data_IF_284816160913
#
_entry.id   IF_284816160913
#
_cell.length_a   1.000
_cell.length_b   1.000
_cell.length_c   1.000
_cell.angle_alpha   90.00
_cell.angle_beta   90.00
_cell.angle_gamma   90.00
#
_symmetry.space_group_name_H-M   'P 1'
#
loop_
_entity.id
_entity.type
_entity.pdbx_description
1 polymer ?
#
# COMPACT_ATOMS: atom_id res chain seq x y z
N UNK A 1 -82.00 0.51 6.85
CA UNK A 1 -80.99 1.02 6.62
C UNK A 1 -79.89 0.45 7.22
N UNK A 2 -78.68 0.11 6.92
CA UNK A 2 -77.30 -0.71 8.19
C UNK A 2 -76.26 0.20 6.90
N UNK A 3 -75.83 1.04 8.10
CA UNK A 3 -74.43 1.72 8.21
C UNK A 3 -73.46 0.55 8.33
N UNK A 4 -72.75 0.63 7.28
CA UNK A 4 -71.09 0.12 7.17
C UNK A 4 -70.30 1.38 7.86
N UNK A 5 -69.70 0.82 9.43
CA UNK A 5 -68.32 1.75 9.65
C UNK A 5 -66.87 0.96 9.03
N UNK A 6 -66.55 1.55 7.84
CA UNK A 6 -65.25 1.69 7.84
C UNK A 6 -64.09 2.23 9.05
N UNK A 7 -63.33 1.11 9.16
CA UNK A 7 -62.35 1.17 10.65
C UNK A 7 -61.25 1.71 9.43
N UNK A 8 -60.55 2.57 9.46
CA UNK A 8 -59.02 2.47 8.54
C UNK A 8 -58.02 2.53 9.61
N UNK A 9 -57.38 1.06 9.74
CA UNK A 9 -56.23 1.12 11.20
C UNK A 9 -55.11 2.17 10.04
N UNK A 10 -54.78 3.00 10.40
CA UNK A 10 -53.24 3.70 9.78
C UNK A 10 -52.33 2.56 10.67
N UNK A 11 -51.36 2.17 9.97
CA UNK A 11 -50.28 1.24 10.69
C UNK A 11 -49.25 2.57 10.88
N UNK A 12 -49.14 2.70 12.01
CA UNK A 12 -47.75 4.12 12.11
C UNK A 12 -46.26 2.89 12.00
N UNK A 13 -45.58 3.03 10.83
CA UNK A 13 -44.46 2.15 10.67
C UNK A 13 -43.32 3.40 11.13
N UNK A 14 -42.79 2.89 12.29
CA UNK A 14 -42.18 3.85 12.63
C UNK A 14 -40.82 4.26 11.68
N UNK A 15 -40.78 5.02 11.74
CA UNK A 15 -39.44 4.81 10.57
C UNK A 15 -38.74 5.45 11.42
N UNK A 16 -37.28 4.55 11.68
CA UNK A 16 -35.79 5.00 12.02
C UNK A 16 -35.21 5.40 11.01
N UNK A 17 -34.85 7.23 11.55
CA UNK A 17 -34.13 7.68 10.84
C UNK A 17 -32.73 7.50 11.49
N UNK A 18 -32.14 5.91 10.98
CA UNK A 18 -30.84 5.87 11.03
C UNK A 18 -29.86 7.30 10.81
N UNK A 19 -29.54 7.81 11.69
CA UNK A 19 -28.52 8.70 12.00
C UNK A 19 -27.06 8.13 11.79
N UNK A 20 -26.87 8.55 10.03
CA UNK A 20 -25.56 7.93 9.71
C UNK A 20 -24.38 9.14 10.86
N UNK A 21 -23.95 8.69 11.91
CA UNK A 21 -23.13 9.30 12.56
C UNK A 21 -21.59 9.43 11.57
N UNK A 22 -21.39 10.23 11.42
CA UNK A 22 -20.21 10.82 10.69
C UNK A 22 -18.67 9.88 11.64
N UNK A 23 -18.93 8.42 11.51
CA UNK A 23 -17.68 8.22 12.30
C UNK A 23 -16.40 8.60 11.96
N UNK A 24 -15.58 8.93 12.79
CA UNK A 24 -14.08 9.48 12.38
C UNK A 24 -13.36 8.54 12.50
N UNK A 25 -12.67 8.36 11.16
CA UNK A 25 -11.77 6.78 11.61
C UNK A 25 -10.33 7.66 11.89
N UNK A 26 -9.65 7.23 12.39
CA UNK A 26 -8.21 7.61 12.44
C UNK A 26 -7.12 6.23 12.33
N UNK A 27 -6.28 6.85 11.90
CA UNK A 27 -5.17 5.55 11.42
C UNK A 27 -3.99 5.95 12.06
N UNK A 28 -3.17 5.21 12.18
CA UNK A 28 -1.92 5.18 12.50
C UNK A 28 -1.02 4.19 11.49
N UNK A 29 0.09 5.06 10.97
CA UNK A 29 0.47 4.71 9.74
C UNK A 29 1.96 4.55 9.87
N UNK A 30 2.66 3.56 9.52
CA UNK A 30 4.46 3.39 9.80
C UNK A 30 4.82 3.34 8.01
N UNK A 31 5.43 4.28 7.96
CA UNK A 31 6.48 4.43 6.78
C UNK A 31 7.57 3.64 7.38
N UNK A 32 8.10 2.71 6.39
CA UNK A 32 9.62 2.52 7.09
C UNK A 32 10.41 1.83 5.96
N UNK A 33 12.09 2.35 5.87
CA UNK A 33 12.49 1.76 4.68
C UNK A 33 13.47 0.71 5.61
N UNK A 34 13.16 -0.82 5.17
CA UNK A 34 13.66 -1.46 5.53
C UNK A 34 15.08 -2.02 5.15
N UNK A 35 15.66 -1.87 4.51
CA UNK A 35 17.31 -1.61 3.93
C UNK A 35 17.50 -3.67 4.05
N UNK A 36 16.93 -4.13 3.21
CA UNK A 36 16.72 -5.25 2.86
C UNK A 36 17.23 -5.86 1.45
N UNK A 37 18.90 -4.89 1.22
CA UNK A 37 19.53 -5.73 0.21
C UNK A 37 20.10 -7.35 0.53
N UNK A 38 20.60 -7.59 -0.29
CA UNK A 38 21.05 -8.89 -0.17
C UNK A 38 22.45 -8.89 0.52
N UNK A 39 22.83 -10.47 1.95
CA UNK A 39 23.52 -10.65 2.76
C UNK A 39 24.86 -9.53 2.19
N UNK A 40 25.41 -10.00 1.45
CA UNK A 40 26.53 -9.64 0.39
C UNK A 40 27.05 -8.34 0.26
N UNK A 41 26.11 -7.39 0.38
CA UNK A 41 26.32 -6.10 0.62
C UNK A 41 25.97 -5.58 1.86
N UNK A 42 25.42 -5.96 2.97
CA UNK A 42 24.92 -5.28 4.04
C UNK A 42 25.59 -6.66 5.30
N UNK A 43 26.10 -5.94 6.43
CA UNK A 43 26.25 -6.57 7.33
C UNK A 43 25.59 -6.32 8.94
N UNK A 44 23.80 -6.15 8.57
CA UNK A 44 23.01 -6.06 9.64
C UNK A 44 22.11 -6.93 9.70
N UNK A 45 22.34 -8.18 9.49
CA UNK A 45 21.77 -9.72 9.85
C UNK A 45 20.25 -9.54 9.22
N UNK A 46 19.91 -9.61 8.42
CA UNK A 46 18.49 -9.11 7.62
C UNK A 46 17.44 -10.38 8.19
N UNK A 47 18.02 -11.88 7.78
CA UNK A 47 17.33 -12.79 8.57
C UNK A 47 16.20 -12.46 10.06
N UNK A 48 17.43 -11.81 10.87
CA UNK A 48 17.20 -11.82 11.89
C UNK A 48 15.97 -10.75 12.49
N UNK A 49 16.41 -9.65 11.80
CA UNK A 49 15.80 -8.29 11.49
C UNK A 49 14.43 -8.46 11.19
N UNK A 50 14.23 -8.63 9.89
CA UNK A 50 13.12 -8.74 8.93
C UNK A 50 11.65 -9.64 9.86
N UNK A 51 11.77 -10.87 10.95
CA UNK A 51 10.97 -11.23 11.33
C UNK A 51 10.37 -10.79 12.75
N UNK A 52 11.16 -9.79 13.14
CA UNK A 52 11.21 -8.69 13.84
C UNK A 52 10.09 -7.83 13.72
N UNK A 53 10.41 -7.20 12.01
CA UNK A 53 10.18 -5.92 11.41
C UNK A 53 8.38 -6.27 11.41
N UNK A 54 8.77 -7.42 10.61
CA UNK A 54 7.01 -8.11 10.63
C UNK A 54 5.94 -7.99 12.02
N UNK A 55 6.52 -8.47 12.93
CA UNK A 55 5.94 -8.34 14.42
C UNK A 55 5.33 -7.22 14.63
N UNK A 56 6.39 -5.61 14.47
CA UNK A 56 6.10 -3.98 15.02
C UNK A 56 5.09 -4.07 13.91
N UNK A 57 5.15 -4.35 13.01
CA UNK A 57 3.93 -4.10 11.27
C UNK A 57 2.42 -4.06 12.52
N UNK A 58 2.33 -5.48 13.39
CA UNK A 58 1.42 -5.49 13.88
C UNK A 58 1.22 -4.18 14.77
N UNK A 59 1.51 -3.47 15.23
CA UNK A 59 1.59 -2.46 16.19
C UNK A 59 0.50 -1.20 15.19
N UNK A 60 0.44 -1.35 14.06
CA UNK A 60 -0.20 -0.01 12.91
C UNK A 60 -1.39 -1.09 12.18
N UNK A 61 -2.10 0.24 11.65
CA UNK A 61 -2.86 -0.08 11.03
C UNK A 61 -2.95 -0.45 9.52
N UNK A 62 -1.43 0.79 9.24
CA UNK A 62 -1.14 0.19 8.10
C UNK A 62 0.24 0.62 7.77
N UNK A 63 1.62 -0.09 6.90
CA UNK A 63 2.46 -0.12 7.04
C UNK A 63 2.71 -0.37 5.59
N UNK A 64 3.70 0.75 5.61
CA UNK A 64 4.39 1.15 4.15
C UNK A 64 5.68 0.84 3.92
N UNK A 65 6.15 -0.23 3.70
CA UNK A 65 7.32 -0.78 3.64
C UNK A 65 8.28 -0.28 2.82
N UNK A 66 9.18 -0.07 2.61
CA UNK A 66 10.56 -0.14 1.31
C UNK A 66 11.73 -0.83 1.54
N UNK A 67 12.38 -0.97 0.38
CA UNK A 67 13.92 -2.21 0.00
C UNK A 67 13.62 -3.60 0.82
N UNK A 68 12.33 -4.29 0.65
CA UNK A 68 12.30 -5.43 1.73
C UNK A 68 12.95 -6.79 0.94
N UNK A 69 13.21 -6.50 -0.47
CA UNK A 69 13.97 -7.05 -1.38
C UNK A 69 14.12 -8.30 -1.45
N UNK A 70 15.19 -8.49 -1.23
CA UNK A 70 15.02 -10.62 -0.82
C UNK A 70 14.66 -11.16 0.54
N UNK A 71 14.44 -10.34 1.35
CA UNK A 71 14.12 -10.73 2.59
C UNK A 71 12.01 -10.90 3.03
N UNK A 72 11.42 -10.81 1.75
CA UNK A 72 9.65 -10.46 1.75
C UNK A 72 9.63 -12.18 3.12
N UNK A 73 9.98 -13.01 2.97
CA UNK A 73 9.90 -14.35 3.36
C UNK A 73 9.79 -13.92 4.81
N UNK A 74 11.12 -13.45 5.22
CA UNK A 74 11.34 -13.27 6.38
C UNK A 74 10.82 -12.60 6.78
N UNK A 75 10.58 -11.33 6.78
CA UNK A 75 8.95 -10.27 6.97
C UNK A 75 7.88 -11.28 7.00
N UNK A 76 7.77 -11.82 6.10
CA UNK A 76 5.77 -12.15 6.63
C UNK A 76 5.90 -13.25 7.37
N UNK A 77 7.22 -14.21 7.75
CA UNK A 77 7.03 -14.94 9.31
C UNK A 77 6.63 -14.21 10.14
N UNK A 78 7.06 -12.83 10.30
CA UNK A 78 6.88 -12.38 11.56
C UNK A 78 5.39 -11.68 11.49
N UNK A 79 4.82 -11.32 10.31
CA UNK A 79 3.40 -11.04 10.42
C UNK A 79 2.47 -11.46 11.20
N UNK A 80 1.39 -11.12 11.60
CA UNK A 80 0.10 -11.44 12.29
C UNK A 80 -0.73 -12.33 11.14
N UNK A 81 -1.80 -13.12 11.75
CA UNK A 81 -2.77 -14.29 10.96
C UNK A 81 -3.45 -13.23 10.19
N UNK A 82 -4.33 -12.27 11.18
CA UNK A 82 -4.97 -11.18 10.07
C UNK A 82 -4.41 -9.68 9.56
N UNK A 83 -2.99 -10.19 9.23
CA UNK A 83 -2.48 -9.17 8.56
C UNK A 83 -2.64 -9.63 6.86
N UNK A 84 -2.54 -8.44 6.39
CA UNK A 84 -2.83 -9.03 4.89
C UNK A 84 -1.97 -7.82 3.87
N UNK A 85 -0.90 -9.06 3.36
CA UNK A 85 0.52 -8.05 2.72
C UNK A 85 0.45 -8.14 1.63
N UNK A 86 0.41 -6.74 0.84
CA UNK A 86 0.72 -6.78 -0.64
C UNK A 86 2.08 -6.54 -0.99
N UNK A 87 2.84 -7.30 -2.30
CA UNK A 87 4.21 -7.21 -2.52
C UNK A 87 4.21 -6.16 -3.82
N UNK A 88 5.02 -5.78 -3.66
CA UNK A 88 5.33 -4.28 -4.98
C UNK A 88 5.72 -5.30 -6.11
N UNK A 89 5.68 -4.72 -7.68
CA UNK A 89 6.29 -5.46 -8.52
C UNK A 89 7.32 -6.44 -8.45
N UNK A 90 7.48 -7.83 -8.95
CA UNK A 90 8.95 -8.51 -8.77
C UNK A 90 9.56 -8.28 -9.81
N UNK A 91 11.04 -7.99 -9.92
CA UNK A 91 11.88 -8.40 -10.77
C UNK A 91 11.82 -9.55 -12.19
N UNK A 92 12.29 -9.35 -13.34
CA UNK A 92 11.94 -10.35 -14.26
C UNK A 92 13.34 -10.90 -14.25
N UNK A 93 13.17 -12.27 -15.29
CA UNK A 93 13.73 -13.34 -15.74
C UNK A 93 15.41 -12.80 -16.72
N UNK A 94 14.59 -11.68 -17.07
CA UNK A 94 15.70 -11.27 -18.12
C UNK A 94 16.91 -10.11 -17.25
N UNK A 95 16.80 -10.10 -15.92
CA UNK A 95 17.65 -9.38 -15.28
C UNK A 95 17.93 -10.37 -13.81
N UNK A 96 18.83 -11.27 -13.79
CA UNK A 96 18.99 -12.09 -12.70
C UNK A 96 19.54 -11.30 -11.68
N UNK A 97 19.92 -10.56 -11.32
CA UNK A 97 20.37 -9.32 -10.80
C UNK A 97 19.47 -8.52 -10.13
N UNK A 98 18.37 -7.78 -11.11
CA UNK A 98 17.30 -7.26 -10.29
C UNK A 98 16.73 -7.60 -9.24
N UNK A 99 16.44 -7.31 -8.40
CA UNK A 99 15.40 -7.06 -7.28
C UNK A 99 14.14 -6.88 -7.87
N UNK A 100 12.90 -7.09 -7.12
CA UNK A 100 11.65 -6.66 -7.08
C UNK A 100 11.61 -5.15 -6.88
N UNK A 101 10.64 -4.21 -6.54
CA UNK A 101 10.23 -2.82 -6.35
C UNK A 101 10.95 -2.96 -5.08
N UNK A 102 11.13 -3.55 -3.74
CA UNK A 102 10.85 -3.81 -2.67
C UNK A 102 9.86 -3.19 -1.84
N UNK A 103 9.19 -3.01 -2.51
CA UNK A 103 7.59 -2.54 -1.57
C UNK A 103 7.10 -3.01 -1.31
N UNK A 104 6.18 -3.40 -0.06
CA UNK A 104 5.68 -3.81 0.39
C UNK A 104 4.81 -3.13 1.23
N UNK A 105 3.26 -3.26 1.43
CA UNK A 105 2.20 -2.56 1.94
C UNK A 105 1.44 -3.76 2.42
N UNK A 106 1.32 -3.34 4.23
CA UNK A 106 0.39 -4.42 5.09
C UNK A 106 -0.50 -3.69 5.53
N UNK A 107 -1.53 -4.40 5.84
CA UNK A 107 -2.82 -4.22 6.41
C UNK A 107 -3.35 -4.63 7.49
N UNK A 108 -3.63 -4.36 8.83
CA UNK A 108 -4.25 -4.69 10.00
C UNK A 108 -5.46 -3.95 10.67
N UNK A 109 -6.63 -4.05 9.71
CA UNK A 109 -7.70 -3.38 9.38
C UNK A 109 -8.76 -3.90 9.83
N UNK A 110 -10.01 -3.45 10.61
CA UNK A 110 -11.04 -4.43 10.74
C UNK A 110 -11.94 -4.97 10.01
N UNK A 111 -12.93 -6.16 10.17
CA UNK A 111 -13.60 -6.39 9.19
C UNK A 111 -14.46 -5.21 8.43
N UNK A 112 -14.85 -5.70 7.04
CA UNK A 112 -15.29 -4.64 6.26
C UNK A 112 -14.83 -4.10 5.47
N UNK A 113 -13.13 -3.41 5.92
CA UNK A 113 -12.92 -3.00 5.04
C UNK A 113 -12.04 -3.28 4.07
N UNK A 114 -12.15 -2.85 2.83
CA UNK A 114 -12.15 -3.41 1.37
C UNK A 114 -10.43 -2.57 0.91
N UNK A 115 -9.44 -3.45 0.43
CA UNK A 115 -8.33 -3.29 0.19
C UNK A 115 -8.16 -3.52 -1.18
N UNK A 116 -7.44 -2.63 -2.27
CA UNK A 116 -7.16 -2.75 -3.82
C UNK A 116 -6.07 -2.27 -3.61
N UNK A 117 -4.58 -3.01 -4.45
CA UNK A 117 -3.72 -2.44 -4.60
C UNK A 117 -3.23 -2.65 -5.81
N UNK A 118 -2.69 -1.76 -6.63
CA UNK A 118 -2.40 -1.75 -8.07
C UNK A 118 -0.59 -1.38 -7.58
N UNK A 119 -0.10 -2.24 -8.94
CA UNK A 119 1.59 -2.29 -8.88
C UNK A 119 1.84 -1.37 -10.11
N UNK A 120 2.78 -0.07 -10.24
CA UNK A 120 3.24 0.17 -11.35
C UNK A 120 5.24 -0.18 -11.03
N UNK A 121 5.64 -0.11 -12.16
CA UNK A 121 6.88 -0.60 -12.42
C UNK A 121 7.25 1.54 -13.06
N UNK A 122 8.19 2.38 -12.75
CA UNK A 122 8.95 3.15 -13.05
C UNK A 122 9.98 2.73 -14.45
N UNK A 123 9.31 3.50 -15.44
CA UNK A 123 10.17 3.52 -16.72
C UNK A 123 11.57 4.31 -16.61
N UNK A 124 11.82 5.24 -16.09
CA UNK A 124 12.65 5.77 -15.90
C UNK A 124 13.98 5.30 -14.57
N UNK A 125 15.04 5.34 -14.75
CA UNK A 125 15.93 4.93 -13.24
C UNK A 125 17.53 5.77 -13.52
N UNK A 126 18.32 6.31 -12.81
CA UNK A 126 19.48 6.09 -12.93
C UNK A 126 20.44 5.79 -12.88
N UNK A 127 21.48 4.98 -13.42
CA UNK A 127 22.84 4.55 -13.10
C UNK A 127 22.53 2.83 -12.93
N UNK A 128 22.93 2.28 -13.81
CA UNK A 128 23.17 0.93 -14.30
C UNK A 128 24.73 0.24 -13.82
N UNK A 129 25.53 1.41 -13.92
CA UNK A 129 26.99 0.70 -12.63
C UNK A 129 27.57 2.06 -12.34
N UNK A 130 26.81 3.08 -12.18
CA UNK A 130 27.90 4.66 -11.71
C UNK A 130 26.06 4.96 -10.89
N UNK A 131 26.58 5.92 -9.56
CA UNK A 131 25.47 6.16 -8.92
C UNK A 131 24.96 5.33 -7.49
N UNK A 132 23.51 5.42 -7.26
CA UNK A 132 23.11 4.04 -6.65
C UNK A 132 22.60 3.06 -7.17
N UNK A 133 22.99 2.43 -8.30
CA UNK A 133 23.08 1.42 -9.01
C UNK A 133 21.16 1.13 -9.40
N UNK A 134 20.25 2.25 -9.12
CA UNK A 134 18.80 2.49 -9.10
C UNK A 134 17.90 1.21 -10.29
N UNK A 135 18.47 1.35 -11.79
CA UNK A 135 17.88 0.20 -12.60
C UNK A 135 18.07 -1.00 -12.46
N UNK A 136 18.76 -1.03 -11.30
CA UNK A 136 18.97 -2.99 -10.83
C UNK A 136 18.03 -3.57 -9.76
N UNK A 137 17.34 -1.78 -9.29
CA UNK A 137 15.91 -2.43 -8.49
C UNK A 137 14.63 -2.22 -9.74
N UNK A 138 13.50 -2.74 -9.37
CA UNK A 138 12.38 -2.67 -10.60
C UNK A 138 11.79 -1.63 -9.63
N UNK A 139 12.02 -0.86 -9.19
CA UNK A 139 11.38 0.34 -8.52
C UNK A 139 10.36 0.61 -8.87
N UNK A 140 9.44 1.43 -8.93
CA UNK A 140 8.10 1.61 -8.99
C UNK A 140 6.49 2.15 -7.66
N UNK A 141 5.55 2.10 -7.80
CA UNK A 141 4.49 2.45 -6.99
C UNK A 141 3.51 1.32 -6.74
N UNK A 142 3.25 1.52 -5.34
CA UNK A 142 1.74 0.90 -5.28
C UNK A 142 0.57 2.27 -5.15
N UNK A 143 -0.49 1.66 -5.79
CA UNK A 143 -1.55 2.78 -5.79
C UNK A 143 -2.78 2.05 -4.65
N UNK A 144 -2.75 2.09 -3.47
CA UNK A 144 -3.66 1.54 -2.42
C UNK A 144 -4.94 2.42 -2.12
N UNK A 145 -6.01 1.71 -2.94
CA UNK A 145 -7.40 2.21 -2.76
C UNK A 145 -7.83 0.99 -1.57
N UNK A 146 -8.47 1.94 -0.48
CA UNK A 146 -9.44 1.60 0.44
C UNK A 146 -10.53 2.19 0.89
N UNK A 147 -11.41 1.35 0.87
CA UNK A 147 -13.07 1.48 0.91
C UNK A 147 -13.26 0.87 2.44
N UNK A 148 -13.97 2.34 2.98
CA UNK A 148 -14.40 1.49 4.17
C UNK A 148 -16.07 1.56 4.64
N UNK A 149 -16.28 0.90 5.69
CA UNK A 149 -17.34 0.11 5.61
C UNK A 149 -18.50 0.96 5.16
N UNK A 150 -18.61 2.04 5.55
CA UNK A 150 -19.44 3.33 4.71
C UNK A 150 -18.75 3.71 3.46
N UNK A 151 -18.64 3.19 2.74
CA UNK A 151 -17.90 3.81 1.29
C UNK A 151 -17.57 4.70 1.24
N UNK A 152 -16.92 4.84 2.17
CA UNK A 152 -16.09 6.13 2.10
C UNK A 152 -14.40 5.77 1.05
N UNK A 153 -14.22 6.23 0.13
CA UNK A 153 -12.94 6.39 -0.28
C UNK A 153 -11.71 6.84 -0.45
N UNK A 154 -10.51 6.41 -0.18
CA UNK A 154 -9.22 7.06 -0.31
C UNK A 154 -8.02 6.39 -0.53
N UNK A 155 -7.30 7.24 -0.95
CA UNK A 155 -6.11 6.60 -2.09
C UNK A 155 -4.40 6.62 -1.13
N UNK A 156 -3.66 5.70 -1.02
CA UNK A 156 -2.21 6.01 -0.09
C UNK A 156 -1.19 5.80 -1.54
N UNK A 157 -0.07 6.20 -1.73
CA UNK A 157 0.84 6.02 -2.49
C UNK A 157 1.83 5.53 -1.76
N UNK A 158 2.44 4.08 -1.68
CA UNK A 158 3.34 3.56 -1.23
C UNK A 158 4.46 3.56 -2.66
N UNK A 159 5.63 4.11 -2.27
CA UNK A 159 6.77 4.52 -3.51
C UNK A 159 8.26 4.72 -2.66
N UNK A 160 9.60 4.48 -3.18
CA UNK A 160 10.87 4.24 -3.00
C UNK A 160 11.32 4.62 -4.31
N UNK A 161 11.22 5.98 -4.58
CA UNK A 161 12.06 6.47 -6.17
C UNK A 161 13.19 6.47 -5.95
N UNK A 162 14.22 6.96 -6.83
CA UNK A 162 15.80 6.58 -7.14
C UNK A 162 16.61 7.56 -6.26
N UNK A 163 17.93 7.22 -5.88
CA UNK A 163 18.24 7.40 -4.33
C UNK A 163 19.73 8.22 -4.99
N UNK A 164 19.97 8.81 -4.58
CA UNK A 164 21.49 9.78 -4.65
C UNK A 164 21.26 11.33 -4.92
N UNK A 165 22.02 12.41 -5.29
CA UNK A 165 22.18 13.64 -5.10
C UNK A 165 22.70 14.00 -6.68
N UNK A 166 22.78 13.53 -7.59
CA UNK A 166 23.77 13.67 -9.33
C UNK A 166 22.29 14.17 -9.86
N UNK A 167 22.61 14.97 -10.73
CA UNK A 167 21.38 15.64 -11.89
C UNK A 167 20.55 14.36 -12.67
N UNK A 168 21.42 13.60 -13.20
CA UNK A 168 20.74 12.19 -13.41
C UNK A 168 19.37 11.71 -12.30
N UNK A 169 19.94 11.42 -11.21
CA UNK A 169 19.15 10.78 -10.21
C UNK A 169 17.90 12.01 -9.68
N UNK A 170 18.25 13.76 -9.99
CA UNK A 170 17.24 14.37 -9.89
C UNK A 170 16.03 14.45 -11.03
N UNK A 171 16.47 14.03 -11.62
CA UNK A 171 15.88 14.40 -13.19
C UNK A 171 14.99 12.60 -13.30
N UNK A 172 15.36 11.50 -13.07
CA UNK A 172 14.72 10.56 -12.95
C UNK A 172 13.50 10.43 -12.20
N UNK A 173 13.53 10.91 -10.63
CA UNK A 173 12.63 11.24 -10.00
C UNK A 173 12.04 12.41 -10.16
N UNK A 174 11.98 13.05 -11.16
CA UNK A 174 11.13 14.50 -11.57
C UNK A 174 10.34 13.32 -12.39
N UNK A 175 10.75 12.50 -12.98
CA UNK A 175 10.06 11.45 -14.26
C UNK A 175 9.14 10.45 -13.80
N UNK A 176 9.84 10.28 -12.17
CA UNK A 176 8.84 9.10 -11.65
C UNK A 176 8.11 9.85 -10.68
N UNK A 177 7.78 11.28 -10.32
CA UNK A 177 6.89 11.92 -10.07
C UNK A 177 5.80 12.15 -10.98
N UNK A 178 6.28 12.90 -12.41
CA UNK A 178 5.68 12.67 -13.28
C UNK A 178 4.78 11.64 -13.64
N UNK A 179 5.24 10.12 -13.22
CA UNK A 179 4.64 9.04 -13.34
C UNK A 179 3.00 8.68 -12.34
N UNK A 180 3.57 9.26 -11.49
CA UNK A 180 2.96 9.14 -10.21
C UNK A 180 1.48 9.91 -10.59
N UNK A 181 2.12 11.02 -10.43
CA UNK A 181 0.50 11.84 -11.14
C UNK A 181 -0.40 11.77 -12.06
N UNK A 182 0.63 11.04 -13.28
CA UNK A 182 -0.44 11.00 -14.27
C UNK A 182 -0.80 9.42 -14.30
N UNK A 183 -0.83 8.31 -13.47
CA UNK A 183 -1.48 7.26 -13.44
C UNK A 183 -2.24 7.67 -12.02
N UNK A 184 -2.47 8.83 -10.69
CA UNK A 184 -3.45 9.03 -10.22
C UNK A 184 -4.81 10.19 -11.18
N UNK A 185 -4.06 10.94 -11.98
CA UNK A 185 -5.10 11.39 -12.53
C UNK A 185 -6.02 10.59 -13.80
N UNK A 186 -5.48 9.37 -14.05
CA UNK A 186 -5.93 8.51 -14.98
C UNK A 186 -7.00 7.62 -13.94
N UNK A 187 -7.18 7.80 -12.35
CA UNK A 187 -8.24 7.19 -11.36
C UNK A 187 -9.19 8.51 -11.85
N UNK A 188 -9.13 9.68 -11.43
CA UNK A 188 -9.78 10.41 -11.35
C UNK A 188 -10.82 11.09 -12.39
N UNK A 189 -10.11 10.29 -13.53
CA UNK A 189 -11.50 10.43 -15.00
C UNK A 189 -12.64 9.37 -14.94
N UNK A 190 -12.12 8.43 -13.94
CA UNK A 190 -13.24 7.08 -14.06
C UNK A 190 -14.61 6.73 -13.24
#
# INVERSE_FOLDING_TARGET
MKHKFLFIIYLLIPFEVFSLEDENFSFNILVYNTHGLPEIFIDDNPKKRFPIIGEKTRDFNISLLQEDYSHHEELSSGLGTESIAYRGGMGTFLCPLCTGSGLTSIFNLPDGWLIDVENETYEDCSGWLRGANDCFAYKGFQIIKITTPNEKEFYIINTHMDAGRRDSDRHAREKQLEHIVSAIKKKEDI
#
